data_IF_754535200549
#
_entry.id   IF_754535200549
#
_cell.length_a   1.000
_cell.length_b   1.000
_cell.length_c   1.000
_cell.angle_alpha   90.00
_cell.angle_beta   90.00
_cell.angle_gamma   90.00
#
_symmetry.space_group_name_H-M   'P 1'
#
loop_
_entity.id
_entity.type
_entity.pdbx_description
1 polymer ?
#
# COMPACT_ATOMS: atom_id res chain seq x y z
N UNK A 1 -9.07 -36.00 26.51
CA UNK A 1 -8.17 -34.97 26.25
C UNK A 1 -8.89 -33.84 25.26
N UNK A 2 -9.36 -32.79 25.50
CA UNK A 2 -9.98 -32.46 24.59
C UNK A 2 -8.83 -31.44 23.51
N UNK A 3 -9.09 -31.42 22.28
CA UNK A 3 -7.83 -31.05 22.03
C UNK A 3 -8.24 -29.18 21.85
N UNK A 4 -7.72 -28.33 22.99
CA UNK A 4 -8.25 -26.85 22.90
C UNK A 4 -7.35 -26.44 21.59
N UNK A 5 -8.19 -25.63 21.06
CA UNK A 5 -7.46 -24.88 19.79
C UNK A 5 -6.15 -24.87 20.34
N UNK A 6 -5.30 -24.52 19.31
CA UNK A 6 -4.16 -23.67 19.25
C UNK A 6 -4.48 -22.24 19.76
N UNK A 7 -3.52 -21.36 20.78
CA UNK A 7 -3.65 -19.77 20.72
C UNK A 7 -2.83 -19.18 19.56
N UNK A 8 -4.09 -18.30 19.09
CA UNK A 8 -3.91 -17.84 18.10
C UNK A 8 -3.58 -16.03 18.19
N UNK A 9 -2.35 -15.44 17.90
CA UNK A 9 -1.85 -14.07 18.21
C UNK A 9 -2.26 -13.47 17.07
N UNK A 10 -2.99 -12.11 16.65
CA UNK A 10 -3.06 -11.24 15.54
C UNK A 10 -2.02 -9.70 15.87
N UNK A 11 -1.42 -9.43 15.44
CA UNK A 11 -0.50 -8.29 15.52
C UNK A 11 -0.62 -7.21 14.55
N UNK A 12 -1.47 -6.36 14.41
CA UNK A 12 -1.17 -5.52 13.27
C UNK A 12 -0.58 -4.42 13.33
N UNK A 13 0.27 -4.60 12.18
CA UNK A 13 1.76 -3.87 12.37
C UNK A 13 1.53 -2.59 11.24
N UNK A 14 1.66 -1.10 11.46
CA UNK A 14 1.92 -0.21 10.82
C UNK A 14 2.71 0.69 10.71
N UNK A 15 3.70 0.69 9.62
CA UNK A 15 5.43 1.14 9.28
C UNK A 15 5.07 1.87 7.91
N UNK A 16 5.47 3.02 7.76
CA UNK A 16 6.18 3.49 6.81
C UNK A 16 7.41 2.58 5.72
N UNK A 17 7.11 2.83 4.86
CA UNK A 17 8.25 1.84 3.40
C UNK A 17 9.21 1.72 3.89
N UNK A 18 9.42 3.00 4.30
CA UNK A 18 11.18 2.80 4.56
C UNK A 18 11.66 1.39 5.53
N UNK A 19 10.86 1.36 6.97
CA UNK A 19 11.30 0.58 7.39
C UNK A 19 10.75 -0.44 7.83
N UNK A 20 9.64 -0.58 7.39
CA UNK A 20 8.73 -1.81 7.53
C UNK A 20 8.85 -3.40 7.06
N UNK A 21 10.23 -2.87 6.20
CA UNK A 21 11.02 -4.62 6.13
C UNK A 21 11.85 -5.32 8.07
N UNK A 22 12.41 -3.31 8.61
CA UNK A 22 13.43 -4.30 9.38
C UNK A 22 12.47 -4.17 10.72
N UNK A 23 11.27 -3.22 10.56
CA UNK A 23 9.95 -3.87 11.89
C UNK A 23 9.66 -5.11 11.49
N UNK A 24 9.45 -5.53 10.64
CA UNK A 24 9.14 -6.98 10.32
C UNK A 24 9.54 -8.10 10.84
N UNK A 25 10.92 -7.65 10.78
CA UNK A 25 12.08 -8.65 10.66
C UNK A 25 12.29 -8.65 12.39
N UNK A 26 12.44 -7.52 13.36
CA UNK A 26 12.33 -7.25 14.37
C UNK A 26 11.35 -8.43 15.38
N UNK A 27 10.28 -8.01 14.57
CA UNK A 27 9.00 -9.05 15.62
C UNK A 27 9.09 -10.55 15.25
N UNK A 28 9.68 -10.58 14.13
CA UNK A 28 9.44 -12.32 13.99
C UNK A 28 11.24 -12.70 14.48
N UNK A 29 12.22 -12.20 14.43
CA UNK A 29 13.17 -12.61 15.80
C UNK A 29 12.87 -12.40 17.09
N UNK A 30 11.88 -11.24 17.81
CA UNK A 30 11.45 -11.63 18.88
C UNK A 30 10.50 -12.81 19.20
N UNK A 31 9.84 -13.08 18.15
CA UNK A 31 8.72 -14.25 18.03
C UNK A 31 9.65 -15.65 18.47
N UNK A 32 10.58 -15.52 16.88
CA UNK A 32 11.29 -16.85 17.28
C UNK A 32 12.06 -17.33 18.51
N UNK A 33 12.98 -15.54 18.74
CA UNK A 33 13.43 -16.01 20.06
C UNK A 33 12.92 -15.98 21.43
N UNK A 34 11.61 -16.15 21.52
CA UNK A 34 10.81 -16.72 22.47
C UNK A 34 10.61 -18.48 22.43
N UNK A 35 10.78 -19.00 21.18
CA UNK A 35 10.33 -19.97 20.66
C UNK A 35 11.54 -21.31 20.46
N UNK A 36 12.34 -20.55 20.02
CA UNK A 36 13.96 -20.91 19.68
C UNK A 36 14.63 -21.50 21.08
N UNK A 37 14.20 -23.40 20.63
CA UNK A 37 14.53 -24.45 22.15
C UNK A 37 15.83 -24.51 22.48
N UNK A 38 16.62 -24.29 21.35
CA UNK A 38 17.82 -24.79 21.08
C UNK A 38 18.38 -23.35 22.23
N UNK A 39 19.90 -24.04 23.11
CA UNK A 39 20.49 -22.68 23.62
C UNK A 39 21.07 -22.12 22.31
N UNK A 40 20.92 -20.92 22.87
CA UNK A 40 20.93 -19.29 21.75
C UNK A 40 22.16 -18.41 22.65
N UNK A 41 23.41 -18.27 22.22
CA UNK A 41 23.61 -16.86 23.06
C UNK A 41 22.89 -15.78 22.23
N UNK A 42 22.62 -14.79 23.33
CA UNK A 42 21.26 -13.46 22.89
C UNK A 42 22.18 -12.68 22.49
N UNK A 43 21.50 -12.37 21.26
CA UNK A 43 22.67 -10.93 20.37
C UNK A 43 20.97 -9.84 20.53
N UNK A 44 21.63 -8.62 20.28
CA UNK A 44 20.83 -7.96 19.85
C UNK A 44 20.41 -7.13 18.84
N UNK A 45 19.29 -6.51 18.45
CA UNK A 45 19.19 -5.74 17.08
C UNK A 45 18.43 -4.63 17.23
N UNK A 46 18.84 -3.39 16.84
CA UNK A 46 18.26 -2.02 17.07
C UNK A 46 17.19 -1.76 16.10
N UNK A 47 16.08 -1.79 16.28
CA UNK A 47 14.79 -1.18 15.12
C UNK A 47 14.14 0.02 15.61
N UNK A 48 14.45 0.97 15.15
CA UNK A 48 13.44 2.08 15.38
C UNK A 48 14.23 2.96 16.65
N UNK A 49 13.73 2.96 17.58
CA UNK A 49 14.10 2.71 19.09
C UNK A 49 13.81 1.84 20.29
N UNK A 50 13.63 0.68 19.84
CA UNK A 50 13.81 -0.31 20.58
C UNK A 50 15.08 -1.23 20.05
N UNK A 51 15.56 -2.11 21.02
CA UNK A 51 16.78 -2.73 20.89
C UNK A 51 16.02 -4.62 21.28
N UNK A 52 15.94 -5.16 20.34
CA UNK A 52 15.29 -6.10 20.24
C UNK A 52 15.97 -7.64 20.40
N UNK A 53 15.67 -8.83 21.28
CA UNK A 53 16.08 -9.70 20.93
C UNK A 53 16.52 -10.50 19.57
N UNK A 54 17.77 -11.20 19.24
CA UNK A 54 17.73 -12.07 18.08
C UNK A 54 18.61 -13.26 18.26
N UNK A 55 17.82 -14.23 17.53
CA UNK A 55 18.37 -15.63 17.74
C UNK A 55 19.54 -15.44 16.83
N UNK A 56 20.75 -15.78 17.22
CA UNK A 56 22.24 -15.99 16.01
C UNK A 56 22.45 -17.40 15.55
N UNK A 57 21.20 -17.84 14.89
CA UNK A 57 21.07 -18.97 13.62
C UNK A 57 20.81 -18.11 12.58
N UNK A 58 21.87 -18.48 11.42
CA UNK A 58 22.33 -18.33 10.15
C UNK A 58 21.18 -18.54 9.67
N UNK A 59 20.40 -19.84 9.40
CA UNK A 59 19.41 -20.18 8.60
C UNK A 59 18.32 -19.82 9.06
N UNK A 60 17.78 -19.99 10.26
CA UNK A 60 16.68 -18.86 10.62
C UNK A 60 16.67 -17.63 10.12
N UNK A 61 17.95 -16.58 10.22
CA UNK A 61 18.15 -15.41 9.81
C UNK A 61 17.78 -15.36 8.42
N UNK A 62 18.44 -16.52 7.34
CA UNK A 62 17.78 -16.31 5.63
C UNK A 62 16.74 -16.47 5.79
N UNK A 63 15.75 -17.54 6.98
CA UNK A 63 14.73 -17.58 6.29
C UNK A 63 13.81 -16.61 6.25
N UNK A 64 13.67 -15.94 8.16
CA UNK A 64 13.12 -14.46 7.65
C UNK A 64 13.28 -13.05 7.01
N UNK A 65 14.88 -12.98 6.86
CA UNK A 65 15.29 -12.33 5.36
C UNK A 65 14.53 -12.37 4.30
N UNK A 66 14.17 -13.94 3.76
CA UNK A 66 13.34 -14.49 2.28
C UNK A 66 11.70 -14.12 2.81
N UNK A 67 11.45 -14.62 3.33
CA UNK A 67 10.03 -14.22 3.71
C UNK A 67 9.77 -12.98 3.74
N UNK A 68 10.40 -12.30 4.62
CA UNK A 68 10.30 -10.74 4.54
C UNK A 68 9.84 -9.43 3.40
N UNK A 69 11.67 -10.28 2.67
CA UNK A 69 11.78 -9.73 1.53
C UNK A 69 10.79 -10.33 0.17
N UNK A 70 10.13 -11.19 0.46
CA UNK A 70 8.85 -11.73 -0.44
C UNK A 70 7.47 -11.22 -0.26
N UNK A 71 7.25 -10.87 1.39
CA UNK A 71 6.33 -9.87 1.86
C UNK A 71 6.05 -8.33 0.82
N UNK A 72 7.14 -7.62 1.15
CA UNK A 72 7.84 -6.69 0.67
C UNK A 72 7.60 -6.65 -0.52
N UNK A 73 7.75 -7.34 -1.06
CA UNK A 73 7.68 -6.93 -2.81
C UNK A 73 6.01 -7.55 -3.19
N UNK A 74 5.12 -8.12 -2.36
CA UNK A 74 4.20 -8.31 -2.63
C UNK A 74 3.19 -7.30 -1.76
N UNK A 75 3.69 -6.54 -1.16
CA UNK A 75 3.21 -4.60 -0.64
C UNK A 75 3.74 -3.98 -2.03
N UNK A 76 4.82 -3.91 -2.23
CA UNK A 76 4.96 -2.70 -3.43
C UNK A 76 3.77 -3.46 -4.92
N UNK A 77 3.61 -4.69 -4.88
CA UNK A 77 3.08 -4.72 -6.25
C UNK A 77 1.82 -4.33 -6.32
N UNK A 78 1.42 -4.42 -5.07
CA UNK A 78 0.02 -4.08 -4.38
C UNK A 78 -0.29 -2.44 -4.53
N UNK A 79 0.72 -1.77 -3.90
CA UNK A 79 0.86 -0.36 -4.13
C UNK A 79 0.66 0.15 -5.45
N UNK A 80 1.53 -0.67 -6.82
CA UNK A 80 1.43 -0.39 -7.96
C UNK A 80 0.07 -0.54 -8.84
N UNK A 81 -0.62 -0.95 -8.22
CA UNK A 81 -1.95 -1.52 -8.60
C UNK A 81 -3.31 -0.79 -8.67
N UNK A 82 -2.68 0.69 -7.51
CA UNK A 82 -3.63 1.82 -7.70
C UNK A 82 -4.83 1.55 -6.65
N UNK A 83 -4.61 0.41 -5.39
CA UNK A 83 -5.41 0.21 -4.42
C UNK A 83 -5.65 1.87 -3.97
N UNK A 84 -6.42 2.45 -3.89
CA UNK A 84 -6.48 3.98 -3.70
C UNK A 84 -7.90 3.88 -2.55
N UNK A 85 -8.77 3.25 -2.16
CA UNK A 85 -9.59 2.69 -0.73
C UNK A 85 -9.39 1.73 0.55
N UNK A 86 -8.75 1.12 0.48
CA UNK A 86 -8.03 0.14 1.65
C UNK A 86 -6.66 0.08 2.15
N UNK A 87 -5.47 1.27 1.33
CA UNK A 87 -4.40 0.79 1.79
C UNK A 87 -3.48 -0.03 1.42
N UNK A 88 -2.36 -0.41 1.19
CA UNK A 88 -1.42 -1.50 1.09
C UNK A 88 -1.05 -2.41 2.24
N UNK A 89 -1.63 -3.75 1.79
CA UNK A 89 -1.44 -4.48 2.81
C UNK A 89 -0.76 -6.23 2.33
N UNK A 90 -0.56 -6.23 3.74
CA UNK A 90 -0.09 -8.07 3.39
C UNK A 90 0.48 -8.95 5.07
N UNK A 91 0.14 -9.84 4.79
CA UNK A 91 -0.04 -11.27 5.85
C UNK A 91 1.35 -11.42 6.13
N UNK A 92 2.11 -12.30 7.21
CA UNK A 92 2.56 -13.32 7.42
C UNK A 92 2.39 -14.32 8.32
N UNK A 93 2.08 -15.48 8.54
CA UNK A 93 2.46 -16.43 9.66
C UNK A 93 3.29 -16.89 9.82
N UNK A 94 3.25 -16.89 11.55
CA UNK A 94 4.42 -18.05 11.80
C UNK A 94 3.42 -19.14 12.63
N UNK A 95 3.98 -20.54 12.73
CA UNK A 95 3.08 -21.66 13.11
C UNK A 95 3.81 -22.23 13.64
N UNK A 96 3.77 -22.97 14.85
CA UNK A 96 4.57 -23.96 15.49
C UNK A 96 3.85 -25.26 15.42
N UNK A 97 5.02 -26.22 15.60
CA UNK A 97 4.12 -27.82 15.39
C UNK A 97 4.62 -28.60 15.92
N UNK A 98 4.24 -29.63 17.27
CA UNK A 98 4.86 -30.71 17.26
C UNK A 98 4.27 -31.74 16.56
N UNK A 99 5.74 -32.89 16.06
CA UNK A 99 5.15 -34.12 16.42
C UNK A 99 4.81 -34.79 16.82
N UNK A 100 3.42 -35.44 16.74
CA UNK A 100 2.85 -36.62 17.37
C UNK A 100 2.87 -37.86 16.98
N UNK A 101 3.15 -38.86 17.04
CA UNK A 101 2.96 -40.13 17.11
C UNK A 101 1.39 -40.81 17.23
N UNK A 102 0.83 -40.48 16.71
CA UNK A 102 -0.83 -41.62 16.85
C UNK A 102 -0.30 -42.73 16.95
N UNK A 103 -0.64 -43.32 18.43
CA UNK A 103 -1.41 -44.95 18.63
C UNK A 103 -2.97 -45.11 18.15
N UNK A 104 -2.78 -45.48 16.52
CA UNK A 104 -4.40 -46.55 16.53
C UNK A 104 -3.96 -47.01 16.28
N UNK A 105 -4.43 -48.51 16.82
CA UNK A 105 -4.01 -49.97 16.94
C UNK A 105 -4.12 -50.78 15.65
N UNK A 106 -4.18 -49.83 14.33
CA UNK A 106 -3.51 -50.78 12.97
C UNK A 106 -2.77 -49.79 12.41
N UNK A 107 -2.39 -48.34 12.59
CA UNK A 107 -1.40 -46.77 11.65
C UNK A 107 -0.37 -46.77 12.69
N UNK A 108 0.43 -46.24 12.27
CA UNK A 108 1.66 -45.83 12.90
C UNK A 108 2.03 -44.93 12.15
N UNK A 109 1.30 -43.47 12.25
CA UNK A 109 1.51 -42.45 11.56
C UNK A 109 2.01 -41.70 12.28
N UNK A 110 2.97 -40.81 11.55
CA UNK A 110 3.67 -39.36 12.44
C UNK A 110 2.52 -38.24 11.68
N UNK A 111 2.21 -37.81 13.20
CA UNK A 111 1.06 -36.63 12.70
C UNK A 111 1.82 -35.29 13.22
N UNK A 112 1.81 -34.17 12.80
CA UNK A 112 2.09 -31.93 12.89
C UNK A 112 0.60 -31.81 13.17
N UNK A 113 1.28 -31.41 14.58
CA UNK A 113 -0.18 -30.66 14.95
C UNK A 113 0.63 -29.23 15.19
N UNK A 114 -0.58 -28.26 14.85
CA UNK A 114 -0.38 -26.77 15.01
C UNK A 114 -0.63 -26.72 16.56
N UNK A 115 0.23 -26.28 17.45
CA UNK A 115 0.22 -25.74 19.18
C UNK A 115 0.64 -24.32 18.93
N UNK A 116 0.61 -23.40 18.21
CA UNK A 116 0.38 -22.05 18.27
C UNK A 116 1.02 -21.15 17.02
N UNK A 117 -0.12 -20.36 16.88
CA UNK A 117 0.22 -19.72 15.84
C UNK A 117 -0.04 -17.45 16.14
N UNK A 118 0.92 -17.04 15.08
CA UNK A 118 1.27 -15.84 14.87
C UNK A 118 0.97 -15.11 13.72
N UNK A 119 -0.03 -13.83 13.40
CA UNK A 119 -0.47 -13.51 12.26
C UNK A 119 0.07 -11.79 12.43
N UNK A 120 1.01 -11.60 11.40
CA UNK A 120 1.36 -10.40 11.54
C UNK A 120 0.39 -9.65 10.61
N UNK A 121 -0.61 -8.79 10.49
CA UNK A 121 -1.17 -8.20 9.37
C UNK A 121 -0.30 -6.54 9.63
N UNK A 122 0.10 -6.57 8.35
CA UNK A 122 1.10 -5.68 7.67
C UNK A 122 0.36 -4.59 6.58
N UNK A 123 0.35 -2.68 7.65
CA UNK A 123 -0.36 -2.00 6.18
C UNK A 123 0.76 -0.90 6.29
N UNK A 124 0.98 -0.51 5.12
CA UNK A 124 1.86 0.59 4.90
C UNK A 124 1.32 1.67 5.61
N UNK A 125 1.93 2.79 5.72
CA UNK A 125 1.13 4.04 6.02
C UNK A 125 1.68 5.08 5.05
N UNK A 126 1.30 4.85 4.01
CA UNK A 126 1.40 5.72 2.70
C UNK A 126 1.06 6.65 3.17
N UNK A 127 2.31 8.06 2.99
CA UNK A 127 1.69 9.37 3.07
C UNK A 127 1.26 9.85 2.19
N UNK A 128 -0.29 10.26 2.47
CA UNK A 128 -1.32 11.25 1.43
C UNK A 128 -0.55 12.01 0.87
N UNK A 129 0.29 11.95 -0.04
CA UNK A 129 0.55 13.49 -0.88
C UNK A 129 -0.82 14.17 -1.18
N UNK A 130 -1.10 15.51 -0.54
CA UNK A 130 -1.92 16.67 -0.55
C UNK A 130 -2.32 17.22 -2.10
N UNK A 131 -2.03 16.61 -2.93
CA UNK A 131 -2.42 17.25 -4.29
C UNK A 131 -3.86 18.26 -4.65
N UNK A 132 -4.09 18.51 -3.32
CA UNK A 132 -5.89 19.30 -3.44
C UNK A 132 -5.50 20.37 -4.40
N UNK A 133 -5.66 19.68 -5.45
CA UNK A 133 -5.94 20.95 -6.61
C UNK A 133 -7.02 21.63 -6.44
N UNK A 134 -7.10 22.74 -5.95
CA UNK A 134 -8.15 23.66 -6.07
C UNK A 134 -8.93 23.79 -7.38
N UNK A 135 -10.22 23.31 -7.08
CA UNK A 135 -11.26 23.20 -8.51
C UNK A 135 -11.38 24.75 -8.26
N UNK A 136 -10.75 25.50 -9.16
CA UNK A 136 -10.86 27.14 -9.64
C UNK A 136 -12.47 26.79 -10.03
N UNK A 137 -13.01 27.73 -9.10
CA UNK A 137 -14.45 27.99 -9.87
C UNK A 137 -14.91 28.37 -11.03
N UNK A 138 -15.64 27.76 -12.06
CA UNK A 138 -16.32 28.51 -12.86
C UNK A 138 -16.95 29.53 -12.46
N UNK A 139 -15.73 30.92 -13.20
CA UNK A 139 -16.40 32.16 -13.17
C UNK A 139 -16.97 32.80 -14.51
N UNK A 140 -18.39 32.54 -14.50
CA UNK A 140 -18.96 32.28 -15.70
C UNK A 140 -19.10 34.53 -16.04
N UNK A 141 -18.72 34.76 -17.22
CA UNK A 141 -18.37 36.19 -17.57
C UNK A 141 -19.07 36.30 -18.90
N UNK A 142 -20.61 36.86 -18.49
CA UNK A 142 -21.13 37.18 -19.59
C UNK A 142 -21.66 38.68 -18.91
N UNK A 143 -21.54 39.72 -19.69
CA UNK A 143 -22.27 40.87 -19.84
C UNK A 143 -21.62 42.06 -20.70
N UNK A 144 -21.96 42.60 -21.85
CA UNK A 144 -22.38 44.13 -22.01
C UNK A 144 -21.47 44.88 -21.79
N UNK A 145 -21.15 45.61 -23.42
CA UNK A 145 -21.62 46.96 -23.66
C UNK A 145 -21.12 47.77 -24.49
N UNK A 146 -21.80 48.38 -25.63
CA UNK A 146 -21.39 49.01 -26.39
C UNK A 146 -20.71 50.56 -26.73
N UNK A 147 -20.66 50.95 -27.24
CA UNK A 147 -20.17 52.73 -27.65
C UNK A 147 -18.77 53.74 -27.33
N UNK A 148 -18.51 54.37 -28.01
CA UNK A 148 -18.74 54.97 -29.28
C UNK A 148 -17.64 55.90 -30.07
N UNK A 149 -17.12 56.40 -31.07
CA UNK A 149 -16.65 57.92 -31.11
C UNK A 149 -15.33 57.50 -32.43
N UNK A 150 -15.89 57.74 -33.65
CA UNK A 150 -15.20 58.94 -34.89
C UNK A 150 -14.25 59.15 -34.44
N UNK A 151 -13.44 59.39 -35.68
CA UNK A 151 -12.86 60.65 -36.64
C UNK A 151 -12.71 60.36 -38.20
N UNK A 152 -13.14 61.76 -38.85
CA UNK A 152 -13.15 61.60 -40.10
C UNK A 152 -11.96 61.73 -41.33
N UNK A 153 -11.80 61.13 -42.50
CA UNK A 153 -11.62 61.86 -43.55
C UNK A 153 -11.88 61.82 -45.06
N UNK A 154 -12.66 62.82 -45.49
CA UNK A 154 -12.96 62.91 -46.93
C UNK A 154 -11.92 62.65 -47.69
N UNK A 155 -12.28 62.31 -48.99
CA UNK A 155 -12.30 62.99 -50.44
C UNK A 155 -12.20 62.21 -51.43
N UNK A 156 -13.01 62.26 -52.88
CA UNK A 156 -12.96 62.17 -53.88
C UNK A 156 -13.95 61.17 -54.95
N UNK A 157 -14.74 61.49 -55.64
CA UNK A 157 -15.26 61.82 -56.90
C UNK A 157 -16.33 61.31 -57.26
N UNK A 158 -17.31 61.74 -57.80
CA UNK A 158 -18.63 61.79 -58.59
C UNK A 158 -18.64 61.45 -60.07
N UNK A 159 -20.40 60.22 -60.53
CA UNK A 159 -20.63 60.67 -61.93
C UNK A 159 -19.94 59.61 -62.80
N UNK A 160 -20.96 58.55 -62.91
CA UNK A 160 -22.29 58.98 -63.81
C UNK A 160 -23.03 57.87 -63.63
N UNK A 161 -24.65 58.65 -63.64
CA UNK A 161 -26.10 57.77 -63.75
C UNK A 161 -26.25 57.33 -65.20
N UNK A 162 -27.24 57.03 -65.87
CA UNK A 162 -28.55 55.65 -65.22
C UNK A 162 -29.23 54.70 -66.25
N UNK A 163 -30.01 53.99 -66.34
CA UNK A 163 -31.55 53.16 -66.80
C UNK A 163 -31.30 52.21 -67.74
N UNK A 164 -31.96 51.39 -68.74
CA UNK A 164 -33.21 50.96 -67.54
C UNK A 164 -33.68 49.68 -67.75
N UNK A 165 -35.05 49.09 -67.58
CA UNK A 165 -35.09 47.85 -67.18
C UNK A 165 -35.70 46.56 -67.79
N UNK A 166 -36.22 45.63 -67.17
CA UNK A 166 -37.75 44.95 -67.55
C UNK A 166 -37.91 44.34 -66.81
N UNK A 167 -39.07 44.55 -67.00
CA UNK A 167 -40.56 43.84 -66.03
C UNK A 167 -40.69 42.24 -66.34
N UNK A 168 -41.18 41.54 -66.11
CA UNK A 168 -43.28 40.90 -65.95
C UNK A 168 -42.67 39.50 -65.71
N UNK A 169 -43.58 39.16 -64.87
CA UNK A 169 -44.37 37.87 -64.62
C UNK A 169 -44.01 36.72 -64.20
#
# INVERSE_FOLDING_TARGET
MEQRRPPEYILEVFADPSSVKDVVKGILHTIFFHRFFPSVRPRTHDVLDLTLPVVGDAELETLIEQKTSSLIRQLDTTSDLGSRSSGVRGQIAVQFFEKRRRKAWFTKGEEEVCWEQWTLDVTLAIPRTESGEASKGSEGDGDDAAEDSHEDRDYGKPRERPYPPDHHE
#
